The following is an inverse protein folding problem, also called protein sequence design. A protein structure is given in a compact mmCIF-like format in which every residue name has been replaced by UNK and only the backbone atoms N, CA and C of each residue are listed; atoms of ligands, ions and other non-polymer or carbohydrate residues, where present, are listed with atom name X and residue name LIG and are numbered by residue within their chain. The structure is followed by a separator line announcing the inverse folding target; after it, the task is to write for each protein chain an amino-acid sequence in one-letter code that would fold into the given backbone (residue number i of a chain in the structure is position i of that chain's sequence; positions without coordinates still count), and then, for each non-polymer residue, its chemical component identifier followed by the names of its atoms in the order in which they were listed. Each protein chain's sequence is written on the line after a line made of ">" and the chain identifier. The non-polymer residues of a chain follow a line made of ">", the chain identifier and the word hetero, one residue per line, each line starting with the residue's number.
data_IF_106286833029
#
_entry.id   IF_106286833029
#
_cell.length_a   1.000
_cell.length_b   1.000
_cell.length_c   1.000
_cell.angle_alpha   90.00
_cell.angle_beta   90.00
_cell.angle_gamma   90.00
#
_symmetry.space_group_name_H-M   'P 1'
#
loop_
_entity.id
_entity.type
_entity.pdbx_description
1 polymer ?
#
# COMPACT_ATOMS: atom_id res chain seq x y z
N UNK A 1 19.63 -3.66 -5.96
CA UNK A 1 19.12 -4.05 -4.88
C UNK A 1 17.21 -3.54 -5.04
N UNK A 2 16.31 -4.57 -4.32
CA UNK A 2 15.05 -4.12 -4.29
C UNK A 2 14.88 -3.40 -3.19
N UNK A 3 13.90 -1.92 -3.46
CA UNK A 3 13.22 -0.96 -2.85
C UNK A 3 11.82 -1.61 -3.06
N UNK A 4 11.34 -0.56 -1.90
CA UNK A 4 9.91 -0.99 -1.71
C UNK A 4 9.15 0.04 -1.08
N UNK A 5 8.07 0.72 -1.28
CA UNK A 5 7.37 1.69 -1.51
C UNK A 5 5.72 0.83 -0.72
N UNK A 6 5.29 1.46 0.33
CA UNK A 6 3.96 1.26 0.86
C UNK A 6 3.80 2.48 0.94
N UNK A 7 2.47 2.34 -0.25
CA UNK A 7 1.51 3.74 -0.41
C UNK A 7 -0.21 3.33 0.43
N UNK A 8 -0.22 3.10 1.71
CA UNK A 8 -1.11 3.28 2.52
C UNK A 8 -1.83 4.39 3.62
N UNK A 9 -2.82 4.62 4.36
CA UNK A 9 -3.79 5.55 4.96
C UNK A 9 -4.19 4.98 6.09
N UNK A 10 -3.96 5.46 7.08
CA UNK A 10 -4.35 5.42 8.60
C UNK A 10 -5.25 6.76 9.29
N UNK A 11 -6.07 6.69 9.82
CA UNK A 11 -6.83 7.69 10.55
C UNK A 11 -7.94 7.49 11.36
N UNK A 12 -8.20 8.21 12.02
CA UNK A 12 -9.66 8.50 12.54
C UNK A 12 -10.85 9.02 11.45
N UNK A 13 -11.07 8.05 10.48
CA UNK A 13 -11.81 9.02 9.52
C UNK A 13 -13.03 7.96 9.35
N UNK A 14 -14.21 7.65 9.13
CA UNK A 14 -15.27 6.75 8.70
C UNK A 14 -14.62 5.96 7.53
N UNK A 15 -14.06 4.57 7.59
CA UNK A 15 -14.28 3.86 6.61
C UNK A 15 -12.70 3.81 6.12
N UNK A 16 -11.46 4.22 7.03
CA UNK A 16 -10.51 4.54 7.02
C UNK A 16 -10.01 4.04 8.45
N UNK A 17 -9.58 2.87 9.03
CA UNK A 17 -8.96 2.70 10.31
C UNK A 17 -7.77 2.74 9.92
N UNK A 18 -6.96 1.84 11.48
CA UNK A 18 -5.34 1.72 10.85
C UNK A 18 -5.18 0.39 10.93
N UNK A 19 -5.97 -0.50 10.12
CA UNK A 19 -5.89 -2.04 9.60
C UNK A 19 -5.00 -1.89 8.65
N UNK A 20 -4.85 -0.91 7.49
CA UNK A 20 -4.16 -0.90 6.52
C UNK A 20 -2.99 -0.48 6.94
N UNK A 21 -2.42 0.70 7.50
CA UNK A 21 -1.10 0.45 8.51
C UNK A 21 -0.61 -0.41 8.93
N UNK A 22 -1.32 -0.78 9.77
CA UNK A 22 -0.47 -2.29 10.87
C UNK A 22 -0.03 -2.93 9.26
N UNK A 23 -1.14 -3.64 9.15
CA UNK A 23 -0.86 -4.84 7.65
C UNK A 23 0.24 -4.19 6.93
N UNK A 24 0.39 -3.84 6.78
CA UNK A 24 1.83 -3.02 5.72
C UNK A 24 2.87 -3.04 6.32
N UNK A 25 2.89 -2.32 7.86
CA UNK A 25 3.86 -2.52 8.73
C UNK A 25 4.32 -3.99 8.77
N UNK A 26 3.12 -4.82 9.17
CA UNK A 26 3.41 -6.92 8.73
C UNK A 26 4.06 -7.30 8.07
N UNK A 27 3.58 -6.90 6.57
CA UNK A 27 3.93 -6.71 5.45
C UNK A 27 5.54 -6.58 5.65
N UNK A 28 6.03 -5.36 6.20
CA UNK A 28 7.27 -4.36 5.69
C UNK A 28 8.26 -5.45 6.92
N UNK A 29 7.51 -5.83 7.79
CA UNK A 29 8.79 -6.91 8.89
C UNK A 29 9.03 -8.10 8.17
N UNK A 30 8.12 -8.50 7.44
CA UNK A 30 8.50 -9.85 7.31
C UNK A 30 9.29 -9.69 5.46
N UNK A 31 9.07 -9.05 5.42
CA UNK A 31 10.25 -8.23 4.20
C UNK A 31 11.53 -8.36 4.50
N UNK A 32 11.90 -7.75 5.33
CA UNK A 32 12.98 -7.58 6.44
C UNK A 32 13.51 -9.11 6.99
N UNK A 33 12.58 -9.65 7.91
CA UNK A 33 12.96 -10.73 7.96
C UNK A 33 13.37 -11.83 7.14
N UNK A 34 12.03 -12.16 6.09
CA UNK A 34 12.56 -13.31 5.15
C UNK A 34 13.47 -13.02 4.02
N UNK A 35 13.36 -11.89 3.22
CA UNK A 35 13.80 -11.49 2.42
C UNK A 35 15.39 -10.71 2.17
N UNK A 36 15.50 -10.59 3.68
CA UNK A 36 16.71 -9.46 4.55
C UNK A 36 16.60 -8.10 3.55
N UNK A 37 16.12 -7.81 3.00
CA UNK A 37 15.35 -6.30 2.91
C UNK A 37 15.83 -4.88 3.83
N UNK A 38 16.97 -4.33 3.73
CA UNK A 38 17.52 -3.56 4.46
C UNK A 38 16.05 -2.59 4.48
N UNK A 39 16.03 -2.44 6.02
CA UNK A 39 14.71 -1.38 6.56
C UNK A 39 14.99 0.04 5.93
N UNK A 40 16.07 1.03 6.06
CA UNK A 40 16.11 2.15 4.99
C UNK A 40 15.74 2.07 3.72
N UNK A 41 15.73 0.90 3.29
CA UNK A 41 15.05 0.34 1.68
C UNK A 41 13.54 0.40 1.58
N UNK A 42 12.95 0.45 2.42
CA UNK A 42 11.05 0.31 2.90
C UNK A 42 11.11 1.74 3.22
N UNK A 43 10.17 1.93 1.94
CA UNK A 43 9.70 3.56 2.40
C UNK A 43 7.98 3.31 2.72
N UNK A 44 7.29 4.26 3.61
CA UNK A 44 5.94 4.18 3.86
C UNK A 44 5.81 5.94 3.03
N UNK A 45 4.67 6.04 2.12
CA UNK A 45 3.84 7.31 1.56
C UNK A 45 2.32 7.34 2.72
N UNK A 46 1.96 8.07 3.10
CA UNK A 46 0.95 7.98 4.20
C UNK A 46 0.92 9.89 4.00
N UNK A 47 -0.87 9.98 4.46
CA UNK A 47 -1.37 10.79 4.96
C UNK A 47 -0.84 11.47 6.38
N UNK A 48 -0.70 12.29 7.25
CA UNK A 48 0.04 12.66 8.42
C UNK A 48 -0.66 13.45 9.23
N UNK A 49 -1.29 14.38 8.72
CA UNK A 49 -1.61 15.77 9.33
C UNK A 49 -3.43 15.30 9.66
N UNK A 50 -3.59 15.98 10.97
CA UNK A 50 -4.88 15.83 11.39
C UNK A 50 -5.49 14.72 12.22
N UNK A 51 -6.42 14.23 11.25
CA UNK A 51 -6.85 12.78 11.84
C UNK A 51 -6.38 11.60 11.16
N UNK A 52 -5.35 12.14 10.28
CA UNK A 52 -4.07 10.78 10.03
C UNK A 52 -2.58 11.12 10.63
N UNK A 53 -2.82 12.11 11.83
CA UNK A 53 -1.72 12.01 12.54
C UNK A 53 -0.87 10.64 13.11
N UNK A 54 -1.61 10.19 13.76
CA UNK A 54 -1.60 7.92 13.91
C UNK A 54 -0.65 7.10 13.24
N UNK A 55 -0.83 7.30 12.11
CA UNK A 55 0.10 6.82 11.06
C UNK A 55 1.76 7.23 11.04
N UNK A 56 1.52 8.73 10.99
CA UNK A 56 3.09 9.20 11.44
C UNK A 56 3.82 8.42 12.53
N UNK A 57 2.94 8.55 13.73
CA UNK A 57 3.32 8.09 15.27
C UNK A 57 3.72 6.88 15.50
N UNK A 58 3.05 5.68 14.89
CA UNK A 58 3.00 4.13 14.41
C UNK A 58 4.25 4.23 13.70
N UNK A 59 4.60 4.91 12.30
CA UNK A 59 5.69 4.14 11.50
C UNK A 59 6.70 4.98 12.45
N UNK A 60 6.65 5.99 12.99
CA UNK A 60 8.23 6.68 13.67
C UNK A 60 8.49 5.74 14.58
N UNK A 61 7.30 5.02 15.84
CA UNK A 61 7.82 4.27 16.53
C UNK A 61 8.42 2.43 16.00
N UNK A 62 7.98 2.34 14.80
CA UNK A 62 8.40 1.15 14.15
C UNK A 62 9.97 1.52 13.05
N UNK A 63 10.12 2.61 13.50
CA UNK A 63 11.75 3.07 12.78
C UNK A 63 11.48 2.98 11.11
N UNK A 64 10.23 3.38 10.59
CA UNK A 64 10.13 3.74 9.02
C UNK A 64 10.38 4.92 8.78
N UNK A 65 11.39 4.75 7.56
CA UNK A 65 10.89 6.00 6.57
C UNK A 65 9.73 6.34 6.16
N UNK A 66 9.31 7.97 6.49
CA UNK A 66 7.74 8.23 6.33
C UNK A 66 8.03 9.48 4.91
N UNK A 67 7.44 9.37 3.91
CA UNK A 67 6.79 10.24 2.61
C UNK A 67 5.19 10.99 3.18
N UNK A 68 5.02 12.47 3.40
CA UNK A 68 4.21 12.93 3.74
C UNK A 68 3.52 13.01 2.60
N UNK A 69 2.34 12.93 2.53
CA UNK A 69 1.36 13.81 1.66
C UNK A 69 0.01 14.17 1.89
N UNK A 70 -0.44 15.39 1.21
CA UNK A 70 -1.20 16.11 1.90
C UNK A 70 -2.58 15.58 2.06
N UNK A 71 -3.56 15.93 3.35
CA UNK A 71 -4.50 15.37 3.56
C UNK A 71 -5.69 15.26 2.33
N UNK A 72 -6.21 16.05 1.78
CA UNK A 72 -6.48 16.47 0.60
C UNK A 72 -6.02 16.17 -0.99
N UNK A 73 -4.67 15.54 -1.03
CA UNK A 73 -4.52 15.08 -2.20
C UNK A 73 -4.97 14.45 -2.84
N UNK A 74 -5.10 14.53 -4.48
CA UNK A 74 -5.33 13.97 -4.96
C UNK A 74 -4.83 12.88 -6.15
N UNK A 75 -5.63 12.27 -6.71
CA UNK A 75 -4.67 11.06 -7.55
C UNK A 75 -3.19 11.66 -8.03
N UNK A 76 -3.35 12.76 -8.60
CA UNK A 76 -2.50 13.65 -9.23
C UNK A 76 -1.31 13.94 -8.74
N UNK A 77 -1.55 14.46 -7.25
CA UNK A 77 -0.67 15.21 -6.04
C UNK A 77 0.16 13.28 -5.55
N UNK A 78 -0.42 12.52 -5.58
CA UNK A 78 -0.05 11.16 -5.40
C UNK A 78 0.77 10.74 -5.60
N UNK A 79 0.32 10.95 -7.09
CA UNK A 79 1.29 10.14 -8.80
C UNK A 79 2.60 11.01 -8.80
N UNK A 80 2.72 12.59 -8.29
CA UNK A 80 4.20 13.32 -8.63
C UNK A 80 4.86 12.82 -7.54
N UNK A 81 4.08 12.28 -6.18
CA UNK A 81 5.15 12.49 -5.25
C UNK A 81 5.83 10.95 -5.43
N UNK A 82 4.83 9.80 -5.75
CA UNK A 82 5.45 8.47 -6.33
C UNK A 82 6.40 8.49 -7.31
N UNK A 83 6.70 9.09 -8.36
CA UNK A 83 7.25 9.46 -9.69
C UNK A 83 8.07 9.73 -9.21
N UNK A 84 8.56 10.59 -8.45
CA UNK A 84 9.89 10.81 -7.86
C UNK A 84 10.46 10.24 -7.55
N UNK A 85 10.06 8.99 -6.94
CA UNK A 85 10.92 7.59 -6.02
C UNK A 85 10.79 6.49 -7.43
N UNK A 86 12.06 6.44 -7.25
CA UNK A 86 12.50 5.02 -8.13
C UNK A 86 12.79 4.10 -7.18
N UNK A 87 11.32 2.90 -7.47
CA UNK A 87 11.43 1.43 -6.63
C UNK A 87 11.64 0.19 -7.30
N UNK A 88 11.30 -0.65 -6.86
CA UNK A 88 11.14 -1.85 -7.43
C UNK A 88 9.46 -2.22 -7.62
N UNK A 89 9.43 -2.12 -6.15
CA UNK A 89 7.96 -2.92 -5.86
C UNK A 89 7.10 -1.99 -5.47
N UNK A 90 6.10 -1.52 -5.74
CA UNK A 90 4.94 -0.37 -4.87
C UNK A 90 4.18 -1.48 -4.84
N UNK A 91 3.76 -1.14 -3.20
CA UNK A 91 2.31 -2.00 -2.71
C UNK A 91 1.45 -0.93 -2.06
N UNK A 92 0.32 -1.41 -2.57
CA UNK A 92 -0.48 -0.17 -2.28
C UNK A 92 -2.09 -1.02 -1.66
N UNK A 93 -2.11 -0.27 -0.27
CA UNK A 93 -2.81 -1.21 0.60
C UNK A 93 -3.45 0.50 1.14
N UNK A 94 -4.85 0.74 0.49
CA UNK A 94 -5.76 1.86 1.11
C UNK A 94 -6.99 1.28 0.17
N UNK A 95 -7.98 2.29 1.39
CA UNK A 95 -9.70 2.26 1.12
C UNK A 95 -9.63 2.65 -0.37
N UNK A 96 -10.76 1.82 -1.55
CA UNK A 96 -10.94 1.77 -2.77
C UNK A 96 -9.81 2.67 -4.05
N UNK A 97 -9.02 1.71 -4.30
CA UNK A 97 -7.93 1.99 -5.10
C UNK A 97 -8.60 1.71 -6.47
N UNK A 98 -9.43 2.84 -7.05
CA UNK A 98 -10.70 2.45 -8.34
C UNK A 98 -9.86 3.19 -9.41
N UNK A 99 -8.88 4.30 -9.30
CA UNK A 99 -8.35 5.03 -10.75
C UNK A 99 -7.94 4.00 -11.79
N UNK A 100 -8.17 3.53 -12.40
CA UNK A 100 -7.37 3.11 -13.47
C UNK A 100 -6.20 3.62 -14.12
N UNK A 101 -6.69 5.09 -14.66
CA UNK A 101 -5.72 6.28 -15.16
C UNK A 101 -4.39 6.40 -14.52
N UNK A 102 -4.78 6.27 -13.05
CA UNK A 102 -3.37 6.52 -11.73
C UNK A 102 -2.47 5.17 -11.88
N UNK A 103 -3.33 4.07 -11.66
CA UNK A 103 -2.83 2.82 -11.21
C UNK A 103 -1.66 2.63 -13.18
N UNK A 104 -2.21 2.96 -14.27
CA UNK A 104 -1.21 2.97 -15.28
C UNK A 104 -0.55 3.63 -15.57
N UNK A 105 -0.53 4.80 -14.93
CA UNK A 105 0.22 5.88 -14.98
C UNK A 105 1.59 5.57 -13.91
N UNK A 106 1.58 4.72 -12.57
CA UNK A 106 2.50 4.25 -11.77
C UNK A 106 3.27 3.24 -12.39
N UNK A 107 2.63 2.48 -13.12
CA UNK A 107 2.88 1.35 -14.12
C UNK A 107 4.50 1.44 -14.99
N UNK A 108 4.98 2.81 -15.27
CA UNK A 108 6.26 3.18 -16.15
C UNK A 108 7.17 3.67 -14.99
N UNK A 109 6.73 3.58 -13.70
CA UNK A 109 7.75 3.99 -12.48
C UNK A 109 8.03 2.77 -11.69
N UNK A 110 6.94 1.70 -11.96
CA UNK A 110 7.10 0.72 -10.78
C UNK A 110 7.92 -0.55 -11.68
N UNK A 111 8.61 -1.59 -11.32
CA UNK A 111 8.52 -3.17 -11.93
C UNK A 111 7.50 -3.51 -11.65
N UNK A 112 7.08 -4.02 -10.38
CA UNK A 112 6.30 -4.47 -9.50
C UNK A 112 5.01 -3.53 -8.65
N UNK A 113 3.53 -3.91 -8.96
CA UNK A 113 2.32 -2.99 -8.33
C UNK A 113 1.69 -4.35 -7.62
N UNK A 114 1.72 -4.29 -6.63
CA UNK A 114 0.63 -5.07 -5.82
C UNK A 114 -0.55 -4.26 -5.15
N UNK A 115 -1.48 -4.37 -5.29
CA UNK A 115 -3.08 -3.91 -4.66
C UNK A 115 -3.21 -4.66 -3.43
N UNK A 116 -3.82 -4.70 -2.24
CA UNK A 116 -4.36 -5.22 -1.25
C UNK A 116 -5.86 -4.53 -1.45
N UNK A 117 -6.83 -5.83 -1.18
CA UNK A 117 -7.95 -5.31 -1.09
C UNK A 117 -8.47 -4.34 -2.36
N UNK A 118 -7.70 -4.57 -3.04
CA UNK A 118 -8.58 -3.34 -4.50
C UNK A 118 -9.60 -3.94 -4.71
N UNK A 119 -10.70 -3.10 -5.15
CA UNK A 119 -11.80 -3.20 -6.29
C UNK A 119 -11.06 -3.48 -7.44
N UNK A 120 -11.69 -5.02 -8.36
CA UNK A 120 -10.97 -5.61 -9.49
C UNK A 120 -10.89 -4.75 -10.32
N UNK A 121 -9.42 -4.14 -10.89
CA UNK A 121 -9.61 -4.30 -12.56
C UNK A 121 -9.10 -5.13 -12.82
N UNK A 122 -9.07 -4.93 -14.26
CA UNK A 122 -8.95 -6.42 -15.67
C UNK A 122 -7.47 -5.76 -15.92
N UNK A 123 -6.63 -5.23 -15.21
CA UNK A 123 -5.05 -5.40 -16.32
C UNK A 123 -4.45 -6.39 -15.02
N UNK A 124 -3.32 -7.21 -16.28
CA UNK A 124 -2.97 -8.65 -15.42
C UNK A 124 -1.60 -7.84 -15.54
N UNK A 125 -1.29 -6.70 -15.46
CA UNK A 125 0.31 -6.25 -14.94
C UNK A 125 0.29 -5.81 -13.49
N UNK A 126 -1.08 -6.19 -12.59
CA UNK A 126 -1.36 -5.64 -11.43
C UNK A 126 -1.32 -7.11 -10.69
N UNK A 127 -0.63 -7.15 -9.56
CA UNK A 127 -0.96 -8.49 -8.53
C UNK A 127 -1.95 -7.98 -7.80
N UNK A 128 -3.56 -8.54 -7.72
CA UNK A 128 -4.13 -8.19 -6.69
C UNK A 128 -4.17 -9.57 -5.97
N UNK A 129 -4.33 -8.91 -4.35
CA UNK A 129 -4.33 -9.66 -3.14
C UNK A 129 -5.48 -9.38 -2.65
N UNK A 130 -6.48 -10.28 -2.61
CA UNK A 130 -8.00 -9.76 -1.47
C UNK A 130 -7.69 -10.94 -0.19
N UNK A 131 -7.80 -10.43 0.74
CA UNK A 131 -8.14 -10.94 2.07
C UNK A 131 -9.45 -11.11 2.58
N UNK A 132 -10.30 -10.26 1.80
CA UNK A 132 -11.77 -10.04 2.38
C UNK A 132 -12.64 -10.80 1.15
N UNK A 133 -13.00 -11.86 2.23
CA UNK A 133 -13.97 -12.17 1.07
C UNK A 133 -15.70 -11.69 0.80
N UNK A 134 -15.15 -10.80 -0.23
CA UNK A 134 -16.33 -10.31 -0.48
C UNK A 134 -17.07 -10.24 -2.36
N UNK A 135 -17.88 -10.43 -2.20
CA UNK A 135 -18.50 -10.80 -3.73
C UNK A 135 -17.73 -10.43 -5.11
N UNK A 136 -16.60 -11.58 -5.33
CA UNK A 136 -16.02 -11.08 -6.11
C UNK A 136 -16.15 -12.54 -7.08
N UNK A 137 -16.66 -12.17 -8.40
CA UNK A 137 -16.59 -13.50 -9.89
C UNK A 137 -15.11 -14.14 -9.44
N UNK A 138 -15.13 -15.43 -8.93
CA UNK A 138 -14.03 -16.23 -8.66
C UNK A 138 -13.46 -16.22 -9.86
N UNK A 139 -13.36 -15.79 -11.18
CA UNK A 139 -12.77 -16.29 -11.57
C UNK A 139 -11.25 -15.32 -12.69
N UNK A 140 -11.57 -14.24 -11.56
CA UNK A 140 -10.55 -13.05 -12.40
C UNK A 140 -9.15 -12.97 -11.16
N UNK A 141 -9.65 -13.14 -10.00
CA UNK A 141 -8.27 -12.73 -9.05
C UNK A 141 -7.87 -14.53 -8.82
N UNK A 142 -6.33 -14.21 -8.85
CA UNK A 142 -5.82 -15.55 -8.37
C UNK A 142 -5.54 -15.90 -7.00
N UNK A 143 -5.58 -14.76 -5.98
CA UNK A 143 -5.01 -14.36 -4.72
C UNK A 143 -6.34 -13.60 -3.77
N UNK A 144 -7.72 -14.66 -3.13
CA UNK A 144 -8.44 -14.63 -2.71
C UNK A 144 -8.45 -15.80 -1.52
N UNK A 145 -8.90 -14.72 -0.32
CA UNK A 145 -9.60 -15.70 0.65
C UNK A 145 -8.49 -15.61 1.82
N UNK A 146 -9.28 -16.11 3.01
CA UNK A 146 -8.35 -16.20 4.32
C UNK A 146 -6.92 -16.40 4.47
N UNK A 147 -6.48 -17.58 3.50
CA UNK A 147 -5.34 -17.65 3.34
C UNK A 147 -3.80 -16.52 3.27
N UNK A 148 -4.83 -15.57 2.54
CA UNK A 148 -4.00 -14.01 2.43
C UNK A 148 -4.17 -13.63 3.56
N UNK A 149 -5.20 -13.33 4.96
CA UNK A 149 -4.87 -12.61 5.39
C UNK A 149 -3.85 -12.45 6.25
N UNK A 150 -3.24 -11.63 6.62
CA UNK A 150 -2.20 -10.80 7.33
C UNK A 150 -2.66 -10.08 8.93
N UNK A 151 -2.33 -10.82 9.60
CA UNK A 151 -2.86 -10.66 11.35
C UNK A 151 -1.35 -9.92 11.63
N UNK A 152 -1.75 -8.94 12.71
CA UNK A 152 -0.39 -8.45 13.62
C UNK A 152 -0.14 -9.20 14.59
N UNK A 153 1.36 -10.10 14.34
CA UNK A 153 1.77 -10.72 15.53
C UNK A 153 2.17 -10.10 17.09
#
# INVERSE_FOLDING_TARGET
>A
MLSVIFRCDAGYVKRIGTGHLFRSITIAKLLIKKFHIPRNKIVFITKTKNKFSIAKKVLKQNNFQTIPIKENAKSIDEYLTLKKLKSSLLIIDKYRTKNTRYLNRLKKNFKKIIILDGIKHENKDFLYINSLIQDVNKNKIKHIGFKYLICPS
#
